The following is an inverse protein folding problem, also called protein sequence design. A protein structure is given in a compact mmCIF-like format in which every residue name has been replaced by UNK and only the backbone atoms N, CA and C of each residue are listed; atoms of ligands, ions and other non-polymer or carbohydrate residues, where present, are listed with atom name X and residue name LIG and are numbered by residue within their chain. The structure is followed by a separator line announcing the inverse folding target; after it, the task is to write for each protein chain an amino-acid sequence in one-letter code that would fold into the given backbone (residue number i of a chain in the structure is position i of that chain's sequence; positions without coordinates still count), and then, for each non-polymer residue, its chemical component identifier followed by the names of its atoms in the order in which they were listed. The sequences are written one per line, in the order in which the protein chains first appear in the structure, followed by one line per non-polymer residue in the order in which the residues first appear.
data_IF_813550369002
#
_entry.id   IF_813550369002
#
_cell.length_a   1.000
_cell.length_b   1.000
_cell.length_c   1.000
_cell.angle_alpha   90.00
_cell.angle_beta   90.00
_cell.angle_gamma   90.00
#
_symmetry.space_group_name_H-M   'P 1'
#
loop_
_entity.id
_entity.type
_entity.pdbx_description
1 polymer ?
#
# COMPACT_ATOMS: atom_id res chain seq x y z
N UNK A 1 -16.18 10.51 -9.74
CA UNK A 1 -14.88 11.68 -9.07
C UNK A 1 -13.61 10.95 -8.46
N UNK A 2 -12.75 11.30 -8.95
CA UNK A 2 -11.43 10.72 -8.33
C UNK A 2 -10.87 11.33 -7.53
N UNK A 3 -10.56 10.18 -6.47
CA UNK A 3 -9.95 9.99 -4.78
C UNK A 3 -8.58 10.50 -4.86
N UNK A 4 -8.38 11.38 -5.02
CA UNK A 4 -6.97 12.20 -4.70
C UNK A 4 -6.27 11.00 -4.02
N UNK A 5 -6.69 11.02 -2.94
CA UNK A 5 -5.99 10.12 -1.50
C UNK A 5 -5.69 8.53 -2.05
N UNK A 6 -6.98 7.96 -3.04
CA UNK A 6 -6.21 7.40 -3.83
C UNK A 6 -5.33 6.50 -4.46
N UNK A 7 -5.18 7.82 -5.31
CA UNK A 7 -4.14 8.11 -6.30
C UNK A 7 -3.20 8.12 -5.84
N UNK A 8 -2.53 8.92 -4.37
CA UNK A 8 -1.37 9.44 -3.70
C UNK A 8 -1.31 8.13 -3.38
N UNK A 9 -2.09 7.59 -2.74
CA UNK A 9 -1.88 6.23 -1.54
C UNK A 9 -1.10 4.75 -2.53
N UNK A 10 -1.80 4.81 -4.23
CA UNK A 10 -1.33 4.09 -4.81
C UNK A 10 0.17 4.12 -5.14
N UNK A 11 0.56 5.86 -5.37
CA UNK A 11 1.81 5.72 -6.04
C UNK A 11 2.77 5.97 -4.79
N UNK A 12 2.24 6.30 -3.75
CA UNK A 12 3.62 6.02 -2.69
C UNK A 12 3.58 4.02 -2.85
N UNK A 13 2.66 3.64 -2.63
CA UNK A 13 2.93 1.73 -2.49
C UNK A 13 4.11 1.77 -4.02
N UNK A 14 3.27 1.90 -4.77
CA UNK A 14 4.09 2.06 -6.35
C UNK A 14 5.28 2.41 -6.20
N UNK A 15 6.07 3.36 -5.21
CA UNK A 15 7.18 3.79 -4.98
C UNK A 15 7.99 2.52 -4.06
N UNK A 16 7.70 2.32 -3.43
CA UNK A 16 7.86 1.46 -2.59
C UNK A 16 8.24 0.14 -2.69
N UNK A 17 7.13 -0.48 -3.51
CA UNK A 17 7.54 -1.75 -3.94
C UNK A 17 8.61 -1.63 -5.04
N UNK A 18 8.83 -0.39 -6.04
CA UNK A 18 9.61 -0.72 -7.24
C UNK A 18 10.83 -0.34 -6.07
N UNK A 19 11.26 0.09 -5.39
CA UNK A 19 12.35 -0.17 -4.77
C UNK A 19 12.63 -1.58 -4.48
N UNK A 20 11.91 -2.60 -3.98
CA UNK A 20 12.34 -4.05 -3.65
C UNK A 20 12.10 -4.69 -5.10
N UNK A 21 12.00 -4.12 -6.27
CA UNK A 21 11.69 -4.95 -7.33
C UNK A 21 10.19 -5.62 -7.02
N UNK A 22 9.42 -5.18 -6.45
CA UNK A 22 8.09 -6.24 -6.08
C UNK A 22 6.91 -5.18 -6.75
N UNK A 23 6.04 -5.98 -7.34
CA UNK A 23 4.56 -5.37 -7.80
C UNK A 23 3.49 -5.01 -6.75
N UNK A 24 2.60 -4.52 -7.10
CA UNK A 24 1.79 -4.10 -5.99
C UNK A 24 0.50 -3.81 -6.83
N UNK A 25 -0.83 -4.56 -6.12
CA UNK A 25 -1.95 -4.22 -6.68
C UNK A 25 -2.99 -3.57 -5.77
N UNK A 26 -3.59 -2.26 -5.87
CA UNK A 26 -4.67 -1.79 -4.75
C UNK A 26 -5.78 -2.28 -5.17
N UNK A 27 -6.55 -2.64 -4.07
CA UNK A 27 -7.46 -3.01 -4.43
C UNK A 27 -8.80 -2.31 -3.31
N UNK A 28 -9.55 -1.85 -3.51
CA UNK A 28 -10.75 -1.39 -2.62
C UNK A 28 -11.02 -2.62 -1.21
N UNK A 29 -11.25 -2.23 -0.23
CA UNK A 29 -12.15 -3.17 0.67
C UNK A 29 -13.21 -2.41 0.95
N UNK A 30 -14.22 -3.39 1.92
CA UNK A 30 -15.62 -2.02 1.90
C UNK A 30 -14.85 -1.60 3.71
N UNK A 31 -16.16 -0.63 3.49
CA UNK A 31 -15.67 0.32 4.89
C UNK A 31 -14.47 1.54 4.77
N UNK A 32 -14.19 1.80 3.39
CA UNK A 32 -13.53 2.66 3.21
C UNK A 32 -11.76 2.88 3.79
N UNK A 33 -11.54 0.96 3.55
CA UNK A 33 -10.17 0.59 3.15
C UNK A 33 -9.85 0.51 2.05
N UNK A 34 -8.33 0.06 1.81
CA UNK A 34 -7.62 0.09 0.53
C UNK A 34 -6.66 -1.09 1.06
N UNK A 35 -7.06 -2.10 0.19
CA UNK A 35 -6.02 -3.09 0.68
C UNK A 35 -5.00 -3.23 -1.06
N UNK A 36 -3.48 -3.16 0.01
CA UNK A 36 -2.22 -3.04 -1.45
C UNK A 36 -1.50 -4.32 -1.15
N UNK A 37 -1.79 -4.96 -2.25
CA UNK A 37 -1.02 -6.34 -1.98
C UNK A 37 0.07 -6.74 -2.88
N UNK A 38 1.42 -6.97 -2.64
CA UNK A 38 2.77 -6.55 -2.70
C UNK A 38 2.80 -7.85 -3.04
N UNK A 39 3.93 -8.40 -4.27
CA UNK A 39 4.25 -9.77 -4.84
C UNK A 39 5.45 -9.21 -5.27
N UNK A 40 5.92 -10.96 -5.22
CA UNK A 40 7.50 -10.69 -5.91
C UNK A 40 7.59 -12.44 -5.99
N UNK A 41 7.70 -13.01 -7.22
CA UNK A 41 7.74 -14.26 -7.40
C UNK A 41 6.31 -14.77 -7.02
N UNK A 42 6.51 -15.61 -6.63
CA UNK A 42 5.48 -16.66 -5.95
C UNK A 42 4.76 -16.05 -4.71
N UNK A 43 5.46 -15.12 -3.85
CA UNK A 43 5.42 -14.76 -2.67
C UNK A 43 4.92 -13.63 -2.71
N UNK A 44 3.42 -13.47 -1.83
CA UNK A 44 2.81 -12.05 -1.91
C UNK A 44 2.53 -11.75 -0.04
N UNK A 45 2.27 -10.70 0.27
CA UNK A 45 1.86 -9.30 1.10
C UNK A 45 0.94 -8.60 0.85
N UNK A 46 0.06 -8.18 1.91
CA UNK A 46 -0.58 -7.30 2.26
C UNK A 46 -1.00 -6.25 3.25
N UNK A 47 -1.44 -5.26 2.76
CA UNK A 47 -1.34 -4.79 3.90
C UNK A 47 -2.64 -3.52 3.98
N UNK A 48 -3.07 -2.84 4.86
CA UNK A 48 -4.71 -2.71 5.05
C UNK A 48 -4.02 -1.28 5.22
N UNK A 49 -4.78 -0.35 4.52
CA UNK A 49 -4.60 0.97 4.60
C UNK A 49 -6.24 1.60 4.70
N UNK A 50 -6.03 2.96 5.76
CA UNK A 50 -7.13 3.12 5.84
C UNK A 50 -7.23 4.76 5.14
N UNK A 51 -7.91 5.30 4.62
CA UNK A 51 -8.29 6.67 4.07
C UNK A 51 -9.17 7.94 4.55
N UNK A 52 -9.23 7.79 5.56
CA UNK A 52 -10.26 8.43 6.50
C UNK A 52 -9.99 9.95 6.19
N UNK A 53 -10.50 10.92 5.95
CA UNK A 53 -10.35 12.64 6.51
C UNK A 53 -9.68 13.11 7.70
N UNK A 54 -9.80 12.64 8.61
CA UNK A 54 -9.47 12.16 10.31
C UNK A 54 -8.11 11.77 9.94
N UNK A 55 -7.83 10.88 9.08
CA UNK A 55 -6.75 10.53 8.99
C UNK A 55 -5.13 10.92 7.96
N UNK A 56 -5.05 11.34 7.64
CA UNK A 56 -4.72 11.99 6.75
C UNK A 56 -3.05 12.19 6.90
N UNK A 57 -2.58 11.79 8.06
CA UNK A 57 -0.99 11.26 8.49
C UNK A 57 -0.91 10.19 8.18
N UNK A 58 -2.00 9.30 7.80
CA UNK A 58 -1.44 7.85 7.58
C UNK A 58 -0.53 7.59 6.51
N UNK A 59 0.15 8.65 5.54
CA UNK A 59 0.96 8.50 4.82
C UNK A 59 2.58 7.76 5.39
N UNK A 60 3.11 7.93 6.54
CA UNK A 60 3.78 7.81 6.79
C UNK A 60 3.55 6.33 7.44
N UNK A 61 2.36 6.19 8.55
CA UNK A 61 2.53 4.69 8.59
C UNK A 61 2.29 3.79 8.25
N UNK A 62 1.65 4.32 6.60
CA UNK A 62 1.57 3.52 5.14
C UNK A 62 2.84 3.27 5.07
N UNK A 63 3.30 4.15 4.55
CA UNK A 63 4.96 3.86 3.74
C UNK A 63 5.75 3.17 5.26
N UNK A 64 5.42 2.92 6.43
CA UNK A 64 6.31 2.45 7.21
C UNK A 64 5.79 0.48 7.02
N UNK A 65 4.86 0.77 6.92
CA UNK A 65 3.82 -0.67 7.04
C UNK A 65 4.72 -1.72 5.33
N UNK A 66 4.21 -0.27 4.43
CA UNK A 66 4.63 -1.08 2.97
C UNK A 66 5.76 -1.87 3.25
N UNK A 67 7.08 -0.75 3.84
CA UNK A 67 8.73 -1.09 4.01
C UNK A 67 8.85 -2.50 4.55
N UNK A 68 7.59 -2.42 6.05
CA UNK A 68 8.11 -4.03 6.98
C UNK A 68 7.68 -4.92 5.99
N UNK A 69 6.21 -4.77 5.51
CA UNK A 69 5.62 -5.97 4.20
C UNK A 69 6.55 -6.00 3.29
N UNK A 70 7.38 -5.76 2.63
CA UNK A 70 8.33 -5.68 1.78
C UNK A 70 9.39 -6.88 1.87
N UNK A 71 10.10 -6.05 3.36
CA UNK A 71 10.79 -6.45 3.97
C UNK A 71 10.96 -8.34 3.93
N UNK A 72 9.25 -8.17 4.25
CA UNK A 72 9.43 -9.84 4.81
C UNK A 72 9.40 -10.47 3.68
N UNK A 73 8.83 -9.63 2.43
CA UNK A 73 8.33 -10.57 1.14
C UNK A 73 9.89 -11.04 0.62
N UNK A 74 10.70 -9.93 0.52
CA UNK A 74 12.37 -10.73 0.29
C UNK A 74 13.41 -11.12 0.87
N UNK A 75 12.23 -11.56 2.40
CA UNK A 75 13.54 -12.14 3.40
C UNK A 75 13.59 -13.86 3.39
#
# INVERSE_FOLDING_TARGET
MTDHRIRDLRRLLETEAERYGAAVRVEHTNGGHLKGIFSLGEQKVFIIASFSPSTWRCDRHVRADARRALRNLIA
#
